data_IF_557277991554
#
_entry.id   IF_557277991554
#
_cell.length_a   1.000
_cell.length_b   1.000
_cell.length_c   1.000
_cell.angle_alpha   90.00
_cell.angle_beta   90.00
_cell.angle_gamma   90.00
#
_symmetry.space_group_name_H-M   'P 1'
#
loop_
_entity.id
_entity.type
_entity.pdbx_description
1 polymer ?
#
# COMPACT_ATOMS: atom_id res chain seq x y z
N UNK A 1 -23.68 -57.97 47.52
CA UNK A 1 -22.94 -56.82 47.42
C UNK A 1 -23.20 -56.41 45.90
N UNK A 2 -23.95 -55.75 45.36
CA UNK A 2 -23.75 -55.14 43.83
C UNK A 2 -23.10 -53.99 43.40
N UNK A 3 -22.21 -54.26 42.91
CA UNK A 3 -20.94 -53.25 41.92
C UNK A 3 -21.83 -52.57 41.36
N UNK A 4 -22.29 -50.91 41.25
CA UNK A 4 -22.42 -50.54 40.32
C UNK A 4 -21.43 -49.78 39.88
N UNK A 5 -21.08 -50.12 38.15
CA UNK A 5 -20.29 -49.67 37.41
C UNK A 5 -20.62 -48.89 36.78
N UNK A 6 -20.52 -47.46 37.10
CA UNK A 6 -20.76 -45.61 36.63
C UNK A 6 -19.92 -45.87 35.15
N UNK A 7 -20.52 -46.00 34.02
CA UNK A 7 -19.99 -45.65 32.81
C UNK A 7 -19.97 -44.36 32.79
N UNK A 8 -18.90 -43.96 32.77
CA UNK A 8 -18.55 -42.27 32.08
C UNK A 8 -18.09 -42.33 30.95
N UNK A 9 -19.50 -41.88 29.99
CA UNK A 9 -19.39 -41.80 28.58
C UNK A 9 -18.40 -40.21 28.30
N UNK A 10 -17.25 -40.29 27.97
CA UNK A 10 -16.78 -39.05 27.70
C UNK A 10 -17.28 -38.80 26.19
N UNK A 11 -17.89 -37.40 25.71
CA UNK A 11 -18.21 -37.48 24.23
C UNK A 11 -17.05 -36.04 24.55
N UNK A 12 -16.39 -36.94 23.69
CA UNK A 12 -15.09 -36.36 22.75
C UNK A 12 -16.21 -35.25 21.95
N UNK A 13 -16.58 -34.30 21.84
CA UNK A 13 -16.41 -33.60 20.98
C UNK A 13 -15.31 -33.46 20.28
N UNK A 14 -15.39 -34.05 18.94
CA UNK A 14 -14.18 -34.03 17.92
C UNK A 14 -14.39 -32.22 17.16
N UNK A 15 -14.18 -31.32 17.67
CA UNK A 15 -13.92 -30.14 17.10
C UNK A 15 -13.71 -30.55 15.66
N UNK A 16 -13.91 -30.74 14.09
CA UNK A 16 -13.55 -31.13 13.30
C UNK A 16 -13.21 -28.94 13.13
N UNK A 17 -12.04 -28.92 13.07
CA UNK A 17 -11.68 -27.77 12.63
C UNK A 17 -11.71 -27.77 11.08
N UNK A 18 -12.39 -27.33 10.08
CA UNK A 18 -12.66 -27.55 8.61
C UNK A 18 -11.31 -27.17 8.55
N UNK A 19 -10.31 -27.11 8.51
CA UNK A 19 -8.98 -26.35 7.47
C UNK A 19 -9.37 -26.04 5.87
N UNK A 20 -9.49 -25.23 5.51
CA UNK A 20 -9.96 -24.60 4.09
C UNK A 20 -9.30 -25.07 3.17
N UNK A 21 -9.68 -25.84 2.03
CA UNK A 21 -8.88 -27.05 1.34
C UNK A 21 -8.63 -25.87 0.23
N UNK A 22 -7.13 -26.28 -0.67
CA UNK A 22 -6.24 -25.59 -1.49
C UNK A 22 -6.89 -25.18 -2.53
N UNK A 23 -7.33 -23.29 -3.23
CA UNK A 23 -7.98 -23.28 -3.95
C UNK A 23 -9.17 -22.73 -4.10
N UNK A 24 -9.98 -22.82 -2.22
CA UNK A 24 -11.08 -22.00 -1.90
C UNK A 24 -10.68 -20.94 -1.61
N UNK A 25 -11.88 -19.69 -1.46
CA UNK A 25 -12.13 -18.70 -0.88
C UNK A 25 -12.99 -18.74 0.55
N UNK A 26 -12.05 -18.77 1.34
CA UNK A 26 -13.78 -18.19 2.72
C UNK A 26 -13.86 -16.96 2.92
N UNK A 27 -14.76 -16.72 3.32
CA UNK A 27 -16.24 -15.32 3.31
C UNK A 27 -16.26 -15.64 4.78
N UNK A 28 -16.08 -14.83 6.06
CA UNK A 28 -16.84 -14.62 7.05
C UNK A 28 -17.19 -13.21 7.41
N UNK A 29 -18.36 -13.25 7.80
CA UNK A 29 -19.33 -11.99 8.55
C UNK A 29 -19.86 -12.13 9.58
N UNK A 30 -20.23 -11.44 10.37
CA UNK A 30 -21.07 -11.57 11.73
C UNK A 30 -22.94 -11.63 11.32
N UNK A 31 -22.91 -10.35 10.48
CA UNK A 31 -24.45 -10.08 10.10
C UNK A 31 -24.46 -10.86 8.29
N UNK A 32 -23.99 -12.04 8.31
CA UNK A 32 -23.66 -12.67 6.65
C UNK A 32 -23.97 -11.78 5.18
N UNK A 33 -24.27 -12.00 4.31
CA UNK A 33 -23.99 -11.58 3.25
C UNK A 33 -25.23 -11.73 2.83
N UNK A 34 -25.42 -10.32 2.03
CA UNK A 34 -26.33 -9.62 1.12
C UNK A 34 -26.24 -9.39 -0.19
N UNK A 35 -26.43 -9.97 -1.08
CA UNK A 35 -26.51 -10.26 -2.43
C UNK A 35 -27.93 -9.31 -2.93
N UNK A 36 -27.31 -8.38 -4.02
CA UNK A 36 -28.05 -7.53 -4.73
C UNK A 36 -27.91 -8.16 -6.13
N UNK A 37 -28.55 -8.79 -6.94
CA UNK A 37 -27.94 -9.31 -8.47
C UNK A 37 -28.11 -8.20 -9.35
N UNK A 38 -29.34 -7.18 -9.09
CA UNK A 38 -29.49 -6.19 -10.37
C UNK A 38 -28.30 -5.18 -10.01
N UNK A 39 -28.25 -4.90 -9.11
CA UNK A 39 -27.11 -3.63 -9.33
C UNK A 39 -25.53 -4.45 -9.14
N UNK A 40 -25.55 -5.76 -9.21
CA UNK A 40 -24.61 -6.44 -9.22
C UNK A 40 -23.20 -6.50 -8.05
N UNK A 41 -23.99 -6.32 -6.93
CA UNK A 41 -22.81 -6.53 -6.18
C UNK A 41 -23.45 -7.08 -4.80
N UNK A 42 -22.15 -7.30 -3.58
CA UNK A 42 -23.07 -8.16 -2.45
C UNK A 42 -21.78 -7.65 -1.49
N UNK A 43 -22.70 -7.27 -0.19
CA UNK A 43 -22.10 -6.55 1.32
C UNK A 43 -22.17 -8.01 2.03
N UNK A 44 -21.06 -7.64 2.52
CA UNK A 44 -20.46 -8.19 4.05
C UNK A 44 -20.36 -7.08 5.04
N UNK A 45 -21.29 -7.13 6.31
CA UNK A 45 -21.32 -6.77 7.15
C UNK A 45 -20.39 -7.27 8.58
N UNK A 46 -19.75 -6.51 9.50
CA UNK A 46 -19.14 -6.54 10.62
C UNK A 46 -18.25 -7.92 10.47
N UNK A 47 -17.12 -7.60 11.33
CA UNK A 47 -16.07 -8.85 11.12
C UNK A 47 -15.67 -8.79 10.24
N UNK A 48 -15.73 -8.60 8.97
CA UNK A 48 -15.48 -9.37 7.48
C UNK A 48 -14.28 -10.23 7.43
N UNK A 49 -13.86 -11.02 7.52
CA UNK A 49 -13.02 -12.09 6.70
C UNK A 49 -12.81 -12.54 5.64
N UNK A 50 -11.72 -12.18 4.43
CA UNK A 50 -11.98 -12.78 3.22
C UNK A 50 -10.72 -12.94 2.91
N UNK A 51 -10.40 -14.65 2.87
CA UNK A 51 -8.79 -15.96 3.11
C UNK A 51 -9.46 -16.38 1.87
N UNK A 52 -8.21 -16.33 0.98
CA UNK A 52 -7.56 -17.09 0.01
C UNK A 52 -6.07 -17.32 0.02
N UNK A 53 -5.74 -18.36 -0.89
CA UNK A 53 -4.35 -18.80 -0.71
C UNK A 53 -3.64 -17.80 -1.35
N UNK A 54 -3.53 -16.68 -1.81
CA UNK A 54 -3.30 -15.65 -2.29
C UNK A 54 -3.64 -14.29 -1.46
N UNK A 55 -4.72 -14.05 -0.91
CA UNK A 55 -4.86 -13.32 -0.24
C UNK A 55 -6.06 -13.41 0.93
N UNK A 56 -5.36 -12.17 1.33
CA UNK A 56 -6.56 -12.15 3.14
C UNK A 56 -6.81 -10.28 3.33
N UNK A 57 -7.85 -10.49 3.66
CA UNK A 57 -8.48 -9.15 4.13
C UNK A 57 -9.32 -8.93 4.88
N UNK A 58 -9.20 -8.01 6.14
CA UNK A 58 -10.15 -7.90 6.89
C UNK A 58 -10.28 -6.54 7.14
N UNK A 59 -11.98 -6.60 7.46
CA UNK A 59 -12.49 -4.87 7.58
C UNK A 59 -13.85 -4.91 8.30
N UNK A 60 -14.32 -4.11 8.92
CA UNK A 60 -15.91 -4.09 9.17
C UNK A 60 -16.44 -4.22 8.63
N UNK A 61 -16.24 -3.38 7.18
CA UNK A 61 -17.74 -3.48 6.50
C UNK A 61 -17.29 -3.55 5.16
N UNK A 62 -17.37 -4.59 3.84
CA UNK A 62 -16.70 -5.31 2.86
C UNK A 62 -17.96 -4.93 1.42
N UNK A 63 -17.86 -4.09 0.62
CA UNK A 63 -18.98 -4.04 -1.06
C UNK A 63 -18.11 -5.01 -2.02
N UNK A 64 -18.67 -6.11 -2.53
CA UNK A 64 -17.79 -6.70 -3.17
C UNK A 64 -18.67 -6.61 -4.99
N UNK A 65 -18.15 -5.60 -5.84
CA UNK A 65 -19.00 -5.54 -7.18
C UNK A 65 -18.07 -6.42 -7.95
N UNK A 66 -19.44 -6.83 -9.26
CA UNK A 66 -19.39 -7.69 -10.08
C UNK A 66 -19.79 -7.69 -11.73
N UNK A 67 -19.43 -8.81 -12.30
CA UNK A 67 -20.16 -7.98 -13.85
C UNK A 67 -21.16 -9.16 -13.98
N UNK A 68 -20.44 -10.53 -14.92
CA UNK A 68 -21.42 -11.11 -15.38
C UNK A 68 -21.79 -12.42 -14.32
N UNK A 69 -20.94 -12.98 -12.89
CA UNK A 69 -21.71 -13.86 -11.93
C UNK A 69 -20.82 -13.22 -11.01
N UNK A 70 -21.19 -13.65 -9.84
CA UNK A 70 -21.08 -13.35 -8.09
C UNK A 70 -19.18 -13.91 -8.34
N UNK A 71 -18.63 -14.10 -9.21
CA UNK A 71 -17.00 -14.86 -9.03
C UNK A 71 -16.07 -13.80 -10.11
N UNK A 72 -16.96 -13.21 -11.09
CA UNK A 72 -16.32 -12.36 -11.92
C UNK A 72 -16.12 -11.04 -11.36
N UNK A 73 -15.39 -10.69 -10.48
CA UNK A 73 -15.29 -9.42 -9.20
C UNK A 73 -14.41 -8.92 -10.22
N UNK A 74 -14.90 -6.89 -10.03
CA UNK A 74 -14.68 -6.22 -10.57
C UNK A 74 -14.13 -4.72 -9.77
N UNK A 75 -14.53 -5.17 -8.72
CA UNK A 75 -13.87 -3.97 -7.52
C UNK A 75 -14.56 -4.29 -6.28
N UNK A 76 -13.60 -4.12 -5.06
CA UNK A 76 -13.72 -4.34 -3.93
C UNK A 76 -13.54 -3.21 -3.28
N UNK A 77 -14.65 -2.55 -2.43
CA UNK A 77 -14.62 -1.72 -0.94
C UNK A 77 -14.22 -1.89 -0.07
N UNK A 78 -13.50 -1.84 1.01
CA UNK A 78 -13.38 -2.14 2.31
C UNK A 78 -13.33 -0.88 2.74
N UNK A 79 -14.30 -1.18 4.09
CA UNK A 79 -14.45 0.07 5.04
C UNK A 79 -14.22 -0.45 6.65
N UNK A 80 -12.71 0.40 7.38
CA UNK A 80 -13.01 0.69 8.61
C UNK A 80 -12.15 -0.95 9.24
N UNK A 81 -11.44 -0.22 9.95
CA UNK A 81 -10.13 -1.73 10.37
C UNK A 81 -9.37 -2.04 9.04
N UNK A 82 -9.24 -1.25 8.36
CA UNK A 82 -8.73 -2.32 6.56
C UNK A 82 -7.33 -2.85 7.44
N UNK A 83 -7.10 -4.07 6.85
CA UNK A 83 -5.98 -4.71 6.84
C UNK A 83 -6.10 -6.34 5.46
N UNK A 84 -5.00 -5.93 4.90
CA UNK A 84 -5.26 -6.78 3.75
C UNK A 84 -3.71 -7.12 3.26
N UNK A 85 -3.23 -8.53 2.75
CA UNK A 85 -2.11 -9.07 2.47
C UNK A 85 -2.27 -9.72 0.95
N UNK A 86 -1.91 -9.53 -0.23
CA UNK A 86 -2.00 -10.25 -1.20
C UNK A 86 -0.46 -10.77 -1.78
N UNK A 87 -0.54 -11.91 -1.55
CA UNK A 87 0.89 -12.87 -2.24
C UNK A 87 1.09 -12.42 -3.80
N UNK A 88 -0.14 -13.02 -4.46
CA UNK A 88 0.02 -12.41 -5.96
C UNK A 88 0.80 -11.10 -6.04
N UNK A 89 0.57 -9.94 -5.89
CA UNK A 89 0.97 -8.72 -5.95
C UNK A 89 2.22 -8.64 -5.03
N UNK A 90 2.45 -9.69 -3.94
CA UNK A 90 3.53 -9.10 -2.72
C UNK A 90 2.99 -7.75 -2.50
N UNK A 91 2.11 -7.49 -2.02
CA UNK A 91 1.32 -6.36 -1.25
C UNK A 91 0.90 -6.47 -0.20
N UNK A 92 0.87 -5.91 1.30
CA UNK A 92 0.22 -5.45 1.94
C UNK A 92 -0.16 -4.30 2.42
N UNK A 93 -1.09 -3.90 3.41
CA UNK A 93 -0.98 -2.37 3.66
C UNK A 93 -2.77 -2.76 5.03
N UNK A 94 -2.50 -1.37 5.53
CA UNK A 94 -3.65 -0.99 6.31
C UNK A 94 -3.98 -0.02 5.87
N UNK A 95 -5.53 0.52 6.85
CA UNK A 95 -6.04 1.86 6.33
C UNK A 95 -7.66 1.70 6.85
N UNK A 96 -8.10 2.46 7.06
CA UNK A 96 -9.62 3.05 7.18
C UNK A 96 -10.50 2.58 6.29
N UNK A 97 -10.24 2.65 4.84
CA UNK A 97 -10.72 2.57 3.52
C UNK A 97 -9.63 1.93 2.49
N UNK A 98 -10.19 0.97 2.22
CA UNK A 98 -9.61 0.06 0.94
C UNK A 98 -10.22 -0.27 -0.59
N UNK A 99 -9.87 0.88 -1.62
CA UNK A 99 -10.97 -0.06 -2.73
C UNK A 99 -9.18 -0.42 -4.04
N UNK A 100 -10.06 -1.43 -4.18
CA UNK A 100 -9.23 -2.13 -4.96
C UNK A 100 -10.25 -2.44 -6.57
N UNK A 101 -9.70 -1.93 -7.43
CA UNK A 101 -10.33 -1.82 -9.06
C UNK A 101 -9.50 -3.21 -9.51
N UNK A 102 -9.95 -4.59 -9.91
CA UNK A 102 -9.32 -5.67 -10.08
C UNK A 102 -9.14 -5.88 -11.55
N UNK A 103 -9.49 -5.21 -12.57
CA UNK A 103 -9.47 -5.19 -14.06
C UNK A 103 -8.01 -3.91 -14.70
N UNK A 104 -7.77 -2.93 -13.39
CA UNK A 104 -6.36 -2.20 -13.67
C UNK A 104 -5.80 -2.17 -13.01
N UNK A 105 -5.72 -3.21 -12.13
CA UNK A 105 -4.96 -4.06 -10.69
C UNK A 105 -4.83 -2.32 -9.67
N UNK A 106 -5.55 -1.51 -9.66
CA UNK A 106 -5.44 -0.17 -8.77
C UNK A 106 -5.94 -0.28 -7.68
N UNK A 107 -4.97 -0.17 -6.87
CA UNK A 107 -5.32 -0.13 -4.99
C UNK A 107 -5.45 1.39 -4.87
N UNK A 108 -5.97 1.49 -3.42
CA UNK A 108 -5.94 2.32 -3.27
C UNK A 108 -6.72 2.40 -1.30
N UNK A 109 -5.15 2.68 -0.76
CA UNK A 109 -6.04 2.92 0.72
C UNK A 109 -5.84 4.08 1.01
N UNK A 110 -6.90 4.68 2.22
CA UNK A 110 -7.04 6.20 3.07
C UNK A 110 -7.42 5.78 4.19
N UNK A 111 -7.02 7.24 5.04
CA UNK A 111 -7.03 7.41 6.07
C UNK A 111 -5.66 7.52 6.90
N UNK A 112 -5.82 7.75 7.97
CA UNK A 112 -4.69 8.43 9.32
C UNK A 112 -3.94 7.25 9.28
N UNK A 113 -2.66 7.42 9.34
CA UNK A 113 -1.70 5.95 9.55
C UNK A 113 -1.87 5.03 8.56
N UNK A 114 -2.50 5.28 7.17
CA UNK A 114 -2.52 3.87 5.65
C UNK A 114 -1.21 4.06 5.62
N UNK A 115 -0.88 2.52 5.25
CA UNK A 115 0.31 1.68 4.89
C UNK A 115 0.11 0.67 3.84
N UNK A 116 1.10 0.78 3.18
CA UNK A 116 1.31 -0.05 1.62
C UNK A 116 2.82 -0.23 1.35
N UNK A 117 2.81 -1.92 1.51
CA UNK A 117 4.09 -2.30 1.81
C UNK A 117 4.29 -3.14 0.83
N UNK A 118 5.46 -3.49 -0.49
CA UNK A 118 5.89 -3.83 -0.96
C UNK A 118 7.01 -5.07 -0.59
N UNK A 119 7.80 -5.63 -1.32
CA UNK A 119 9.18 -6.17 -1.05
C UNK A 119 10.13 -5.00 -1.09
N UNK A 120 10.08 -3.87 -1.79
CA UNK A 120 10.83 -3.30 -1.96
C UNK A 120 10.27 -1.49 -1.67
N UNK A 121 9.01 -1.14 -1.51
CA UNK A 121 9.21 -0.07 -1.06
C UNK A 121 7.98 -0.21 -0.10
N UNK A 122 8.12 0.89 1.08
CA UNK A 122 7.29 1.19 1.58
C UNK A 122 6.76 2.69 1.62
N UNK A 123 5.19 2.84 1.97
CA UNK A 123 4.41 4.06 1.75
C UNK A 123 3.47 3.98 2.63
N UNK A 124 3.77 5.08 3.32
CA UNK A 124 2.59 5.69 4.65
C UNK A 124 2.11 7.45 3.90
N UNK A 125 0.73 7.15 4.40
CA UNK A 125 0.09 8.27 4.39
C UNK A 125 -0.89 8.37 5.52
N UNK A 126 -1.22 9.68 5.41
CA UNK A 126 -2.43 10.56 7.06
C UNK A 126 -3.43 10.64 5.91
N UNK A 127 -3.89 10.73 4.32
CA UNK A 127 -4.37 11.05 4.12
C UNK A 127 -4.52 9.61 2.85
N UNK A 128 -4.22 9.30 1.69
CA UNK A 128 -4.23 8.44 0.85
C UNK A 128 -3.22 7.81 0.20
N UNK A 129 -3.19 6.48 0.17
CA UNK A 129 -1.91 6.48 -1.37
C UNK A 129 -2.54 5.18 -2.33
N UNK A 130 -2.43 5.47 -3.29
CA UNK A 130 -2.57 4.65 -4.40
C UNK A 130 -1.78 4.41 -5.35
N UNK A 131 -1.67 3.21 -6.22
CA UNK A 131 -0.40 2.14 -6.49
C UNK A 131 -1.69 1.56 -7.98
N UNK A 132 -0.87 1.41 -8.77
CA UNK A 132 -1.72 1.23 -10.23
C UNK A 132 -0.13 -0.12 -10.61
N UNK A 133 -0.49 -1.50 -9.98
CA UNK A 133 0.10 -2.47 -10.45
C UNK A 133 0.67 -2.79 -11.93
N UNK A 134 -0.28 -2.37 -12.82
CA UNK A 134 -0.33 -2.16 -14.38
C UNK A 134 0.97 -1.23 -15.06
N UNK A 135 1.02 -0.30 -14.62
CA UNK A 135 1.78 0.51 -15.00
C UNK A 135 2.67 1.15 -14.56
N UNK A 136 2.64 0.57 -13.16
CA UNK A 136 3.81 1.26 -11.81
C UNK A 136 3.23 2.61 -11.81
N UNK A 137 2.13 3.40 -11.75
CA UNK A 137 2.22 4.65 -10.83
C UNK A 137 1.66 4.41 -9.65
N UNK A 138 2.42 5.70 -9.36
CA UNK A 138 1.84 5.73 -7.53
C UNK A 138 1.87 7.07 -7.66
N UNK A 139 0.92 7.64 -6.19
CA UNK A 139 0.39 8.61 -5.48
C UNK A 139 0.34 8.17 -3.88
N UNK A 140 0.84 9.06 -3.66
CA UNK A 140 0.79 9.13 -1.57
C UNK A 140 0.69 10.87 -1.52
N UNK A 141 -0.56 11.05 -0.75
CA UNK A 141 -1.24 12.54 -0.41
C UNK A 141 -1.45 12.67 0.81
N UNK A 142 -1.23 13.32 1.40
CA UNK A 142 -1.72 13.62 2.89
C UNK A 142 -0.32 14.25 3.74
N UNK A 143 -0.24 15.49 4.71
CA UNK A 143 0.25 16.15 5.55
C UNK A 143 1.99 15.25 5.60
N UNK A 144 1.62 13.63 6.06
CA UNK A 144 2.86 13.13 6.47
C UNK A 144 3.23 12.27 5.52
N UNK A 145 2.79 12.34 4.34
CA UNK A 145 3.01 11.48 2.90
C UNK A 145 4.47 11.16 3.28
N UNK A 146 4.78 9.90 3.16
CA UNK A 146 6.28 9.39 3.05
C UNK A 146 6.63 7.83 2.80
N UNK A 147 7.22 7.83 1.74
CA UNK A 147 7.78 6.69 0.69
C UNK A 147 9.40 6.71 1.07
N UNK A 148 9.47 4.99 1.14
CA UNK A 148 10.91 4.44 1.39
C UNK A 148 11.36 3.35 0.11
N UNK A 149 12.56 3.58 -0.08
CA UNK A 149 12.82 2.54 -1.08
C UNK A 149 14.22 2.27 -1.10
N UNK A 150 14.73 1.10 -0.31
CA UNK A 150 16.30 1.01 0.02
C UNK A 150 16.96 2.25 1.02
N UNK A 151 17.72 2.91 0.53
CA UNK A 151 18.55 4.05 0.46
C UNK A 151 17.87 5.41 0.88
N UNK A 152 16.79 5.27 -0.14
CA UNK A 152 15.89 6.46 -0.49
C UNK A 152 14.74 6.74 0.87
N UNK A 153 14.77 7.73 1.36
CA UNK A 153 13.35 8.14 2.13
C UNK A 153 13.36 9.96 1.45
N UNK A 154 11.77 9.38 1.49
CA UNK A 154 10.85 10.74 0.68
C UNK A 154 9.58 11.27 1.96
N UNK A 155 9.77 12.52 1.77
CA UNK A 155 8.79 12.98 2.73
C UNK A 155 8.29 14.02 2.41
N UNK A 156 7.10 14.12 2.43
CA UNK A 156 6.12 15.50 1.38
C UNK A 156 4.51 15.66 1.97
N UNK A 157 3.70 16.54 1.39
CA UNK A 157 2.33 16.72 1.10
C UNK A 157 2.15 15.46 0.05
N UNK A 158 3.24 15.42 -1.06
CA UNK A 158 2.54 15.44 -2.18
C UNK A 158 3.31 14.59 -2.75
N UNK A 159 3.77 13.14 -3.10
CA UNK A 159 4.41 12.09 -3.89
C UNK A 159 3.97 11.32 -4.86
N UNK A 160 4.41 11.93 -6.13
CA UNK A 160 3.78 11.06 -7.45
C UNK A 160 5.24 10.47 -8.26
N UNK A 161 4.67 8.93 -8.43
CA UNK A 161 5.89 9.29 -10.35
C UNK A 161 5.48 7.71 -9.95
N UNK A 162 6.19 7.03 -11.10
CA UNK A 162 6.43 5.72 -11.57
C UNK A 162 7.11 4.66 -10.91
N UNK A 163 7.17 3.37 -10.65
CA UNK A 163 8.09 2.47 -10.64
C UNK A 163 8.06 1.14 -11.71
N UNK A 164 9.16 0.46 -12.33
CA UNK A 164 9.30 -0.66 -13.50
C UNK A 164 9.78 -1.41 -12.57
N UNK A 165 9.23 -3.01 -13.03
CA UNK A 165 9.93 -3.82 -12.29
C UNK A 165 10.97 -4.32 -12.76
N UNK A 166 12.12 -4.90 -12.58
CA UNK A 166 13.41 -4.97 -12.76
C UNK A 166 13.67 -6.04 -12.11
N UNK A 167 14.28 -7.18 -12.81
CA UNK A 167 15.03 -8.58 -12.21
C UNK A 167 14.81 -8.18 -10.52
N UNK A 168 13.98 -8.98 -10.04
CA UNK A 168 14.16 -9.52 -8.55
C UNK A 168 14.18 -7.82 -7.40
N UNK A 169 13.61 -6.34 -8.73
CA UNK A 169 13.34 -5.57 -7.98
C UNK A 169 12.61 -4.33 -8.27
N UNK A 170 11.87 -3.74 -7.55
CA UNK A 170 11.16 -2.30 -8.46
C UNK A 170 12.07 -1.21 -7.91
N UNK A 171 12.39 -0.67 -9.14
CA UNK A 171 12.74 0.64 -9.11
C UNK A 171 12.25 2.33 -9.58
N UNK A 172 12.48 2.98 -8.85
CA UNK A 172 11.30 4.17 -9.13
C UNK A 172 12.34 5.02 -10.21
N UNK A 173 11.28 5.18 -11.39
CA UNK A 173 11.90 5.73 -12.83
C UNK A 173 11.58 6.89 -12.81
N UNK A 174 10.57 8.38 -12.62
CA UNK A 174 10.17 9.40 -12.24
C UNK A 174 9.61 9.47 -10.71
N UNK A 175 9.63 10.41 -10.31
CA UNK A 175 9.48 10.69 -9.02
C UNK A 175 8.94 12.73 -9.27
N UNK A 176 7.83 12.82 -8.51
CA UNK A 176 7.68 14.38 -8.26
C UNK A 176 7.12 14.55 -6.75
N UNK A 177 7.91 15.26 -6.56
CA UNK A 177 7.72 15.78 -4.92
C UNK A 177 7.28 17.04 -4.65
N UNK A 178 6.28 17.17 -3.66
CA UNK A 178 5.51 18.37 -3.60
C UNK A 178 4.74 18.82 -2.12
N UNK A 179 5.50 19.73 -1.80
CA UNK A 179 5.26 20.30 -0.51
C UNK A 179 4.47 21.92 -0.28
N UNK A 180 3.86 22.65 0.71
CA UNK A 180 3.60 23.95 0.89
C UNK A 180 4.41 24.26 1.72
N UNK A 181 5.26 23.73 2.43
CA UNK A 181 6.73 24.00 2.85
C UNK A 181 8.08 23.71 2.46
N UNK A 182 8.05 22.68 2.89
CA UNK A 182 9.49 21.57 2.45
C UNK A 182 10.05 20.05 2.24
N UNK A 183 9.58 19.90 0.96
CA UNK A 183 9.60 18.39 0.43
C UNK A 183 11.30 17.72 1.36
N UNK A 184 11.37 16.90 0.91
CA UNK A 184 12.06 15.98 2.02
C UNK A 184 12.98 14.61 0.94
N UNK A 185 13.69 14.87 0.68
CA UNK A 185 14.59 13.80 0.04
C UNK A 185 15.86 13.66 0.90
N UNK A 186 15.83 12.00 1.41
CA UNK A 186 17.29 11.28 1.68
C UNK A 186 17.08 10.48 0.88
N UNK A 187 18.94 10.53 0.12
CA UNK A 187 19.50 9.42 -0.76
C UNK A 187 20.81 9.02 -0.20
N UNK A 188 21.30 8.02 0.55
CA UNK A 188 22.45 7.38 1.38
C UNK A 188 22.85 8.56 2.46
N UNK A 189 24.03 9.17 2.13
CA UNK A 189 24.44 10.67 2.86
C UNK A 189 24.29 11.72 2.13
N UNK A 190 23.32 12.11 1.46
CA UNK A 190 22.65 13.21 1.24
C UNK A 190 21.41 13.54 1.33
N UNK A 191 21.04 14.49 2.28
CA UNK A 191 20.07 14.72 2.60
C UNK A 191 19.68 16.47 1.73
N UNK A 192 18.24 16.50 0.99
CA UNK A 192 17.87 17.52 0.05
C UNK A 192 16.60 18.10 0.50
N UNK A 193 16.39 19.19 0.72
CA UNK A 193 15.36 20.17 0.80
C UNK A 193 15.29 20.60 -0.15
N UNK A 194 13.71 21.22 -0.22
CA UNK A 194 12.78 22.26 -1.57
C UNK A 194 11.51 21.70 -1.74
N UNK A 195 10.82 23.12 -1.93
CA UNK A 195 9.45 22.84 -2.13
C UNK A 195 9.01 21.81 -3.19
N UNK A 196 9.97 21.85 -4.24
CA UNK A 196 9.88 20.80 -5.24
C UNK A 196 10.69 19.83 -5.56
N UNK A 197 10.76 18.95 -5.71
CA UNK A 197 11.89 18.12 -5.77
C UNK A 197 11.27 16.86 -7.10
N UNK A 198 12.17 17.20 -8.46
CA UNK A 198 11.72 16.19 -9.50
C UNK A 198 12.84 15.22 -9.48
N UNK A 199 12.75 13.80 -9.89
CA UNK A 199 14.06 12.97 -10.35
C UNK A 199 13.53 11.77 -11.45
N UNK A 200 14.49 11.92 -12.57
CA UNK A 200 13.71 11.54 -13.59
C UNK A 200 15.36 10.63 -13.75
N UNK A 201 14.77 9.14 -13.74
CA UNK A 201 16.03 8.00 -13.79
C UNK A 201 17.21 7.96 -15.30
N UNK A 202 16.41 8.57 -16.54
CA UNK A 202 17.31 8.29 -17.80
C UNK A 202 18.04 9.31 -17.28
N UNK A 203 17.94 10.42 -17.14
CA UNK A 203 18.92 11.84 -16.85
C UNK A 203 19.83 11.76 -16.12
N UNK A 204 19.19 10.73 -14.60
CA UNK A 204 19.77 10.42 -13.63
C UNK A 204 20.22 11.76 -12.92
N UNK A 205 19.05 12.65 -12.96
CA UNK A 205 19.16 14.12 -12.49
C UNK A 205 18.41 14.45 -11.37
N UNK A 206 18.15 14.66 -9.97
CA UNK A 206 17.77 15.20 -9.54
C UNK A 206 17.69 17.00 -9.54
N UNK A 207 16.15 17.76 -9.81
CA UNK A 207 15.68 18.88 -10.06
C UNK A 207 15.31 19.27 -8.39
N UNK A 208 15.52 20.24 -8.12
CA UNK A 208 15.23 20.92 -6.57
C UNK A 208 15.15 22.50 -6.67
N UNK A 209 13.82 23.00 -6.37
CA UNK A 209 13.31 23.88 -6.73
C UNK A 209 12.54 24.80 -5.80
N UNK A 210 13.13 26.00 -5.22
CA UNK A 210 12.19 27.14 -4.61
C UNK A 210 12.81 26.69 -2.84
N UNK A 211 13.88 27.19 -2.13
CA UNK A 211 14.37 27.29 -0.49
C UNK A 211 15.13 26.04 -0.62
N UNK A 212 15.94 25.75 -2.15
CA UNK A 212 17.06 24.31 -2.20
C UNK A 212 18.15 24.83 -0.67
N UNK A 213 17.96 23.26 -0.04
CA UNK A 213 19.17 23.06 1.40
C UNK A 213 19.67 21.49 0.61
N UNK A 214 20.82 21.50 -0.03
CA UNK A 214 21.55 20.08 0.31
C UNK A 214 22.79 19.99 1.33
N UNK A 215 22.53 19.04 2.22
CA UNK A 215 23.46 18.69 3.16
C UNK A 215 24.14 17.40 2.58
N UNK A 216 25.56 17.64 2.80
CA UNK A 216 26.59 16.45 2.49
C UNK A 216 27.56 15.89 3.75
N UNK A 217 28.14 15.21 3.81
CA UNK A 217 29.40 14.94 4.89
C UNK A 217 29.09 16.42 5.72
N UNK A 218 28.14 17.03 6.75
CA UNK A 218 28.14 18.25 7.35
C UNK A 218 28.41 19.41 6.28
N UNK A 219 28.78 19.63 5.24
CA UNK A 219 28.15 20.53 4.29
C UNK A 219 26.69 21.03 3.90
N UNK A 220 26.75 22.06 4.05
CA UNK A 220 25.39 22.92 4.14
C UNK A 220 25.82 23.50 2.75
N UNK A 221 25.11 23.67 1.80
CA UNK A 221 24.40 24.55 0.87
C UNK A 221 22.84 24.67 0.30
N UNK A 222 23.06 26.13 0.00
CA UNK A 222 21.64 26.77 -0.50
C UNK A 222 20.90 27.62 -1.32
N UNK A 223 20.06 27.88 -1.93
CA UNK A 223 20.16 28.35 -3.15
C UNK A 223 18.75 28.73 -3.40
N UNK A 224 18.14 28.89 -4.38
CA UNK A 224 16.58 29.10 -5.21
C UNK A 224 16.72 27.79 -5.94
N UNK A 225 17.56 27.47 -7.21
CA UNK A 225 17.51 26.41 -7.60
C UNK A 225 19.06 25.40 -7.71
N UNK A 226 18.79 23.90 -7.70
CA UNK A 226 19.70 23.26 -7.57
C UNK A 226 19.48 21.68 -8.64
N UNK A 227 20.34 21.18 -8.95
CA UNK A 227 20.79 20.04 -9.84
C UNK A 227 21.45 19.04 -9.28
N UNK A 228 20.98 17.77 -8.85
CA UNK A 228 22.46 16.80 -8.40
C UNK A 228 22.36 15.75 -9.66
N UNK A 229 23.34 15.15 -9.98
CA UNK A 229 23.56 14.07 -10.91
C UNK A 229 23.85 13.04 -10.17
N UNK A 230 22.95 12.03 -10.16
CA UNK A 230 23.37 10.75 -9.26
C UNK A 230 24.26 9.56 -9.92
N UNK A 231 24.85 9.79 -11.25
CA UNK A 231 26.06 9.07 -11.54
C UNK A 231 27.44 9.91 -10.73
N UNK A 232 27.67 10.61 -11.11
CA UNK A 232 28.62 11.25 -10.80
C UNK A 232 28.47 12.18 -9.32
N UNK A 233 28.25 11.88 -8.88
CA UNK A 233 27.18 12.98 -7.09
C UNK A 233 27.75 14.12 -7.38
N UNK A 234 27.74 15.14 -8.84
CA UNK A 234 27.68 16.39 -8.62
C UNK A 234 26.34 17.33 -8.87
N UNK A 235 26.63 18.50 -7.97
CA UNK A 235 25.71 19.42 -7.88
C UNK A 235 25.90 20.68 -8.52
N UNK A 236 25.14 21.24 -9.15
CA UNK A 236 24.88 22.77 -9.32
C UNK A 236 23.55 23.48 -8.53
N UNK A 237 24.24 24.65 -7.74
CA UNK A 237 23.29 25.78 -7.12
C UNK A 237 23.30 26.95 -7.88
N UNK A 238 22.01 27.92 -8.10
CA UNK A 238 22.17 29.18 -8.38
C UNK A 238 20.76 29.64 -7.70
N UNK A 239 21.53 30.95 -6.85
CA UNK A 239 20.50 31.78 -6.08
C UNK A 239 20.21 33.04 -7.31
#
# INVERSE_FOLDING_TARGET
MKLIARLIIIFLFSITVNAREIGETEITSEDGIEVYQNEKFYLLKKNVKIESDNFTLIADNVKISFDKSLYDITELDANGNVDFNSKEFKIKGNGNFLNFKVKIEKIKVEGEGSQLITEDIEMFSDGFIEVSNLNGDFLLKGMNSKLINENIIIKAENINGNFTDKIDKKEITNLEVNDQDVSYVKNNDTEMYAKKINFNNETSVIELIDNVIIIRNEEKITGDYGTLDTRNNSYKIKS
#
